data_IF_563302675748
#
_entry.id   IF_563302675748
#
_cell.length_a   1.000
_cell.length_b   1.000
_cell.length_c   1.000
_cell.angle_alpha   90.00
_cell.angle_beta   90.00
_cell.angle_gamma   90.00
#
_symmetry.space_group_name_H-M   'P 1'
#
loop_
_entity.id
_entity.type
_entity.pdbx_description
1 polymer ?
#
# COMPACT_ATOMS: atom_id res chain seq x y z
N UNK A 1 -6.24 4.99 17.53
CA UNK A 1 -5.03 5.11 17.88
C UNK A 1 -4.26 3.69 18.31
N UNK A 2 -3.55 3.51 17.93
CA UNK A 2 -3.08 1.96 17.65
C UNK A 2 -1.13 1.99 17.83
N UNK A 3 -1.22 0.92 19.29
CA UNK A 3 0.41 1.33 19.44
C UNK A 3 1.41 -0.40 19.14
N UNK A 4 2.40 0.42 18.67
CA UNK A 4 3.09 -1.31 18.07
C UNK A 4 4.40 -1.24 19.33
N UNK A 5 4.37 -2.70 19.23
CA UNK A 5 5.50 -3.20 20.40
C UNK A 5 6.51 -4.09 19.47
N UNK A 6 7.81 -3.79 19.59
CA UNK A 6 8.43 -5.26 19.10
C UNK A 6 9.57 -4.93 19.99
N UNK A 7 10.35 -5.97 20.78
CA UNK A 7 11.61 -6.19 21.30
C UNK A 7 11.06 -6.12 22.72
N UNK A 8 9.99 -5.48 23.40
CA UNK A 8 9.66 -5.01 24.49
C UNK A 8 9.52 -3.41 24.82
N UNK A 9 10.06 -2.70 23.38
CA UNK A 9 10.19 -1.28 23.30
C UNK A 9 8.68 -1.33 22.73
N UNK A 10 7.76 -0.01 22.95
CA UNK A 10 6.84 0.32 22.49
C UNK A 10 6.40 1.83 22.03
N UNK A 11 5.79 2.00 20.64
CA UNK A 11 5.83 2.79 19.51
C UNK A 11 4.57 3.26 19.32
N UNK A 12 4.60 4.16 18.73
CA UNK A 12 2.85 5.16 18.36
C UNK A 12 2.83 5.87 19.65
N UNK A 13 1.39 6.57 19.66
CA UNK A 13 0.50 5.50 18.64
C UNK A 13 0.45 5.98 17.78
N UNK A 14 0.32 5.22 16.22
CA UNK A 14 0.04 5.08 15.32
C UNK A 14 -1.91 5.08 14.88
N UNK A 15 -1.94 6.37 13.54
CA UNK A 15 -2.82 6.02 12.91
C UNK A 15 -2.74 4.74 12.22
N UNK A 16 -4.40 4.13 11.36
CA UNK A 16 -4.61 2.95 10.96
C UNK A 16 -3.23 3.33 9.35
N UNK A 17 -3.38 4.61 8.62
CA UNK A 17 -2.61 4.98 7.53
C UNK A 17 -0.91 4.51 8.03
N UNK A 18 -0.58 5.29 9.21
CA UNK A 18 0.57 5.46 9.22
C UNK A 18 1.48 3.90 9.62
N UNK A 19 0.55 2.81 10.05
CA UNK A 19 1.06 1.65 9.98
C UNK A 19 1.01 0.73 8.53
N UNK A 20 -0.08 1.24 7.71
CA UNK A 20 -0.17 0.79 6.40
C UNK A 20 1.10 1.52 5.66
N UNK A 21 1.64 2.92 6.02
CA UNK A 21 2.84 3.38 5.12
C UNK A 21 4.09 2.81 5.84
N UNK A 22 4.55 2.34 6.90
CA UNK A 22 5.10 1.56 7.76
C UNK A 22 5.65 0.46 7.64
N UNK A 23 4.53 -0.11 7.20
CA UNK A 23 4.19 -1.48 6.85
C UNK A 23 4.41 -1.64 5.42
N UNK A 24 4.48 -1.23 4.74
CA UNK A 24 4.66 -1.09 3.12
C UNK A 24 6.08 -0.72 3.22
N UNK A 25 6.92 0.57 3.89
CA UNK A 25 8.57 0.65 3.60
C UNK A 25 9.28 -0.09 4.50
N UNK A 26 8.50 -1.40 5.31
CA UNK A 26 9.33 -2.18 5.91
C UNK A 26 9.80 -1.62 7.23
N UNK A 27 9.94 -0.65 7.70
CA UNK A 27 9.82 -0.31 9.15
C UNK A 27 9.05 -0.70 10.36
N UNK A 28 8.01 -1.16 9.70
CA UNK A 28 6.85 -2.13 10.63
C UNK A 28 7.05 -2.81 9.92
N UNK A 29 7.10 -4.45 10.54
CA UNK A 29 6.95 -5.86 10.18
C UNK A 29 6.06 -6.76 10.56
N UNK A 30 5.26 -7.46 9.55
CA UNK A 30 4.07 -8.06 9.88
C UNK A 30 3.85 -9.18 11.12
N UNK A 31 5.36 -9.07 11.86
CA UNK A 31 5.75 -9.91 12.88
C UNK A 31 5.42 -9.09 14.08
N UNK A 32 5.52 -8.11 14.16
CA UNK A 32 5.32 -6.66 15.09
C UNK A 32 4.15 -6.64 15.64
N UNK A 33 3.97 -6.67 16.91
CA UNK A 33 2.56 -6.52 18.05
C UNK A 33 1.93 -5.43 18.08
N UNK A 34 0.64 -5.55 17.86
CA UNK A 34 -0.30 -4.09 17.87
C UNK A 34 -1.18 -3.99 19.07
N UNK A 35 -1.38 -3.10 19.23
CA UNK A 35 -2.85 -2.90 20.63
C UNK A 35 -3.92 -1.78 20.02
N UNK A 36 -5.08 -1.92 20.01
CA UNK A 36 -5.63 -0.63 19.84
C UNK A 36 -6.72 -0.61 20.89
N UNK A 37 -7.31 0.69 21.64
CA UNK A 37 -8.04 0.68 22.57
C UNK A 37 -9.20 0.00 22.10
N UNK A 38 -9.54 -1.10 23.30
CA UNK A 38 -10.59 -2.29 22.72
C UNK A 38 -10.30 -3.43 22.86
N UNK A 39 -9.30 -3.40 22.40
CA UNK A 39 -8.26 -4.67 21.93
C UNK A 39 -8.35 -5.65 23.14
N UNK A 40 -8.91 -6.77 22.95
CA UNK A 40 -8.89 -8.15 24.19
C UNK A 40 -6.88 -8.43 24.37
N UNK A 41 -6.22 -8.31 23.40
CA UNK A 41 -4.92 -8.38 24.16
C UNK A 41 -4.10 -7.91 22.86
N UNK A 42 -2.75 -7.73 22.89
CA UNK A 42 -1.82 -7.97 21.80
C UNK A 42 -1.75 -9.19 20.76
N UNK A 43 -1.55 -8.45 19.45
CA UNK A 43 -1.91 -8.76 18.61
C UNK A 43 -1.27 -9.05 17.59
N UNK A 44 -0.50 -9.69 16.49
CA UNK A 44 0.35 -9.60 15.42
C UNK A 44 -0.36 -8.18 14.37
N UNK A 45 0.69 -7.12 14.02
CA UNK A 45 0.22 -5.77 13.37
C UNK A 45 -1.16 -6.14 12.42
N UNK A 46 -0.64 -7.58 11.38
CA UNK A 46 -1.65 -7.79 10.52
C UNK A 46 -2.55 -8.31 10.89
N UNK A 47 -3.22 -8.50 12.16
CA UNK A 47 -4.84 -9.02 12.55
C UNK A 47 -5.48 -7.77 13.21
N UNK A 48 -4.95 -6.37 12.80
CA UNK A 48 -5.57 -5.54 13.63
C UNK A 48 -6.59 -4.90 12.62
N UNK A 49 -7.88 -4.41 12.40
CA UNK A 49 -8.49 -4.00 11.57
C UNK A 49 -7.82 -2.83 10.31
N UNK A 50 -8.01 -2.76 9.53
CA UNK A 50 -7.70 -1.50 8.26
C UNK A 50 -6.22 -1.89 8.23
N UNK A 51 -5.41 -3.16 8.44
CA UNK A 51 -4.38 -3.15 8.39
C UNK A 51 -4.10 -4.15 6.77
N UNK A 52 -3.59 -3.54 5.49
CA UNK A 52 -3.68 -4.21 4.59
C UNK A 52 -2.49 -4.59 4.00
N UNK A 53 -2.11 -6.09 3.53
CA UNK A 53 -1.28 -7.08 3.44
C UNK A 53 -0.99 -7.44 1.85
N UNK A 54 0.00 -6.36 1.29
CA UNK A 54 0.45 -6.27 0.22
C UNK A 54 1.16 -5.66 -0.80
N UNK A 55 2.06 -6.16 -1.47
CA UNK A 55 4.04 -5.42 -2.23
C UNK A 55 4.79 -4.53 -1.52
N UNK A 56 5.70 -5.23 -1.10
CA UNK A 56 6.74 -4.99 -0.65
C UNK A 56 7.26 -3.93 -1.50
N UNK A 57 7.47 -2.06 -1.00
CA UNK A 57 8.19 -1.25 -1.52
C UNK A 57 9.44 -1.39 -1.71
N UNK A 58 9.94 -1.06 -3.11
CA UNK A 58 11.79 -0.57 -3.38
C UNK A 58 11.85 0.30 -2.12
N UNK A 59 13.31 0.11 -1.86
CA UNK A 59 13.83 0.44 -0.37
C UNK A 59 14.11 1.76 -0.89
N UNK A 60 13.52 3.02 0.08
CA UNK A 60 13.75 4.15 -0.42
C UNK A 60 15.06 4.36 1.24
N UNK A 61 15.37 5.42 0.48
CA UNK A 61 16.75 5.39 1.79
C UNK A 61 16.03 6.68 2.77
N UNK A 62 16.51 5.85 3.71
CA UNK A 62 16.20 6.52 5.02
C UNK A 62 16.54 8.14 4.89
N UNK A 63 15.46 8.75 5.23
CA UNK A 63 15.46 10.09 5.89
C UNK A 63 15.20 10.40 7.82
N UNK A 64 15.39 11.69 7.98
CA UNK A 64 16.08 11.20 9.18
C UNK A 64 14.94 11.86 10.49
N UNK A 65 14.24 10.69 11.30
CA UNK A 65 13.57 11.17 12.92
C UNK A 65 13.30 13.09 12.73
N UNK A 66 11.45 12.79 12.63
CA UNK A 66 11.36 14.50 12.99
C UNK A 66 10.79 14.41 14.57
N UNK A 67 10.76 13.19 15.61
CA UNK A 67 9.96 13.10 16.80
C UNK A 67 10.88 13.11 18.04
N UNK A 68 12.25 13.76 18.00
CA UNK A 68 13.34 14.57 19.01
C UNK A 68 12.48 15.90 19.69
N UNK A 69 11.59 15.65 19.63
CA UNK A 69 10.08 17.11 20.41
C UNK A 69 9.64 16.64 21.56
N UNK A 70 9.78 16.49 22.87
CA UNK A 70 8.38 16.64 23.39
C UNK A 70 9.46 16.75 24.95
N UNK A 71 9.73 18.24 25.37
CA UNK A 71 9.69 19.22 26.52
C UNK A 71 10.35 18.30 27.53
N UNK A 72 11.04 19.47 28.94
CA UNK A 72 11.80 20.17 29.12
C UNK A 72 12.86 20.01 30.58
N UNK A 73 13.66 20.56 30.74
CA UNK A 73 14.15 21.33 31.78
C UNK A 73 14.60 20.33 33.10
N UNK A 74 15.63 19.72 33.05
CA UNK A 74 16.48 19.56 34.51
C UNK A 74 18.17 19.59 34.01
N UNK A 75 19.28 20.45 34.84
CA UNK A 75 20.17 19.76 35.30
C UNK A 75 21.31 19.80 34.44
N UNK A 76 22.17 20.57 34.13
CA UNK A 76 23.41 21.22 34.43
C UNK A 76 24.44 19.91 35.15
N UNK A 77 25.57 19.75 34.12
CA UNK A 77 27.42 19.66 34.85
C UNK A 77 27.90 18.98 33.83
N UNK A 78 28.97 19.29 33.46
CA UNK A 78 30.03 19.16 33.58
C UNK A 78 30.89 17.37 32.76
N UNK A 79 31.58 17.50 31.54
CA UNK A 79 32.79 17.54 31.47
C UNK A 79 33.35 16.22 32.26
N UNK A 80 34.11 15.17 31.56
CA UNK A 80 34.81 14.46 32.00
C UNK A 80 35.14 13.09 31.04
N UNK A 81 36.58 13.38 30.64
CA UNK A 81 37.77 12.02 30.39
C UNK A 81 37.60 11.67 29.34
N UNK A 82 37.45 11.63 27.67
CA UNK A 82 39.21 11.04 27.45
C UNK A 82 39.13 9.30 27.00
N UNK A 83 38.97 9.34 25.75
CA UNK A 83 40.33 8.27 25.02
C UNK A 83 40.55 6.86 25.43
N UNK A 84 40.23 6.19 24.57
CA UNK A 84 41.09 5.26 23.81
C UNK A 84 41.22 3.56 24.29
N UNK A 85 41.39 2.88 23.53
CA UNK A 85 42.39 1.77 23.86
C UNK A 85 42.20 0.10 23.57
N UNK A 86 41.81 -0.51 22.52
CA UNK A 86 43.08 -1.31 22.24
C UNK A 86 42.55 -3.17 22.56
N UNK A 87 41.89 -3.20 21.10
CA UNK A 87 42.34 -4.56 20.88
C UNK A 87 42.63 -6.14 22.01
N UNK A 88 42.10 -7.26 21.17
CA UNK A 88 42.82 -8.40 20.69
C UNK A 88 41.81 -9.77 20.77
N UNK A 89 42.19 -10.13 19.54
CA UNK A 89 42.24 -12.17 19.07
C UNK A 89 42.59 -12.83 20.01
N UNK A 90 41.28 -14.40 20.17
CA UNK A 90 42.15 -15.49 20.41
C UNK A 90 41.42 -16.17 19.12
N UNK A 91 41.94 -16.95 18.07
CA UNK A 91 41.22 -18.48 17.51
C UNK A 91 40.58 -19.53 18.68
N UNK A 92 40.26 -20.15 18.09
CA UNK A 92 40.18 -21.84 18.33
C UNK A 92 39.70 -22.71 17.15
N UNK A 93 40.91 -23.37 16.46
CA UNK A 93 40.54 -24.34 15.65
C UNK A 93 39.89 -25.41 16.19
N UNK A 94 39.32 -26.36 14.70
CA UNK A 94 39.70 -27.39 15.29
C UNK A 94 38.66 -28.01 13.70
N UNK A 95 39.35 -28.65 12.57
CA UNK A 95 39.85 -29.27 12.04
C UNK A 95 38.63 -30.62 11.49
N UNK A 96 38.62 -31.22 10.28
CA UNK A 96 38.38 -32.52 10.13
C UNK A 96 36.84 -32.61 9.05
N UNK A 97 36.66 -33.13 8.13
CA UNK A 97 37.41 -33.58 7.08
C UNK A 97 36.35 -34.50 5.68
N UNK A 98 36.67 -34.29 4.75
CA UNK A 98 36.20 -34.42 3.72
C UNK A 98 35.66 -35.41 3.21
N UNK A 99 34.75 -35.80 2.27
CA UNK A 99 34.66 -36.76 1.38
C UNK A 99 33.74 -36.50 0.26
N UNK A 100 34.64 -36.42 -0.92
CA UNK A 100 33.83 -35.66 -2.30
C UNK A 100 33.41 -37.44 -3.16
N UNK A 101 31.91 -36.99 -3.42
CA UNK A 101 31.83 -38.10 -4.23
C UNK A 101 30.42 -37.94 -5.69
N UNK A 102 31.70 -37.68 -6.98
CA UNK A 102 31.01 -37.61 -8.43
C UNK A 102 30.06 -38.70 -8.47
N UNK A 103 28.98 -38.69 -8.97
CA UNK A 103 28.36 -39.78 -9.68
C UNK A 103 27.43 -38.73 -10.94
N UNK A 104 27.41 -38.73 -12.01
CA UNK A 104 26.46 -38.92 -12.87
C UNK A 104 26.24 -39.88 -13.67
N UNK A 105 24.96 -40.00 -13.47
CA UNK A 105 24.10 -41.29 -14.14
C UNK A 105 23.19 -40.41 -15.52
N UNK A 106 23.30 -40.00 -15.91
CA UNK A 106 22.77 -39.95 -17.57
C UNK A 106 22.35 -41.04 -18.29
N UNK A 107 21.14 -41.79 -18.36
CA UNK A 107 20.91 -43.10 -18.97
C UNK A 107 19.60 -43.26 -19.25
N UNK A 108 19.23 -42.65 -20.72
CA UNK A 108 17.59 -42.62 -21.75
C UNK A 108 17.36 -44.29 -21.59
N UNK A 109 15.59 -43.54 -21.38
CA UNK A 109 14.82 -44.01 -22.74
C UNK A 109 13.73 -45.23 -21.96
N UNK A 110 12.62 -44.70 -22.28
CA UNK A 110 11.64 -45.18 -22.28
C UNK A 110 10.65 -46.37 -22.13
N UNK A 111 9.20 -45.93 -22.12
CA UNK A 111 7.77 -46.77 -22.03
C UNK A 111 7.29 -47.21 -20.67
N UNK A 112 6.70 -46.51 -20.50
CA UNK A 112 4.94 -47.25 -20.06
C UNK A 112 4.00 -46.35 -19.44
N UNK A 113 2.97 -44.85 -20.36
CA UNK A 113 1.76 -45.01 -19.62
C UNK A 113 1.30 -45.91 -19.76
N UNK A 114 0.12 -46.35 -17.99
CA UNK A 114 -1.18 -45.33 -17.81
C UNK A 114 -1.62 -44.57 -16.49
N UNK A 115 -2.65 -42.95 -16.77
CA UNK A 115 -3.41 -43.19 -15.85
C UNK A 115 -3.22 -42.81 -14.18
N UNK A 116 -3.23 -41.60 -14.47
CA UNK A 116 -3.44 -40.30 -13.23
C UNK A 116 -3.17 -39.17 -13.64
N UNK A 117 -4.30 -37.89 -13.99
CA UNK A 117 -5.11 -38.21 -13.60
C UNK A 117 -6.56 -37.78 -14.87
N UNK A 118 -7.68 -37.94 -14.63
CA UNK A 118 -8.31 -37.04 -15.96
C UNK A 118 -9.30 -36.31 -14.89
N UNK A 119 -10.24 -35.35 -15.77
CA UNK A 119 -11.14 -34.48 -16.02
C UNK A 119 -11.85 -34.52 -15.01
N UNK A 120 -12.38 -33.32 -14.54
CA UNK A 120 -13.80 -33.01 -15.24
C UNK A 120 -14.49 -31.84 -15.28
N UNK A 121 -15.52 -31.39 -16.00
CA UNK A 121 -16.09 -30.78 -16.51
C UNK A 121 -17.66 -29.79 -15.96
N UNK A 122 -17.13 -28.41 -15.55
CA UNK A 122 -18.98 -28.05 -15.31
C UNK A 122 -19.99 -28.70 -14.29
N UNK A 123 -20.15 -27.93 -13.51
CA UNK A 123 -21.34 -27.81 -12.66
C UNK A 123 -21.79 -26.95 -11.67
N UNK A 124 -22.64 -25.88 -11.99
CA UNK A 124 -22.85 -24.41 -11.24
C UNK A 124 -23.34 -24.36 -10.17
N UNK A 125 -23.23 -23.27 -9.73
CA UNK A 125 -24.76 -22.73 -8.65
C UNK A 125 -23.86 -21.31 -7.89
N UNK A 126 -23.86 -20.23 -8.29
CA UNK A 126 -25.49 -19.78 -8.21
C UNK A 126 -25.71 -19.00 -6.88
N UNK A 127 -25.47 -17.62 -6.64
CA UNK A 127 -25.57 -16.85 -5.66
C UNK A 127 -25.67 -15.59 -5.42
N UNK A 128 -26.47 -15.18 -6.42
CA UNK A 128 -26.91 -13.82 -6.82
C UNK A 128 -26.63 -12.36 -5.13
N UNK A 129 -26.31 -11.81 -5.65
CA UNK A 129 -26.93 -10.21 -5.10
C UNK A 129 -27.07 -9.39 -6.43
N UNK A 130 -27.77 -9.83 -7.24
CA UNK A 130 -28.25 -8.32 -8.72
C UNK A 130 -29.79 -8.65 -7.90
N UNK A 131 -30.10 -7.49 -6.82
CA UNK A 131 -31.54 -7.22 -6.13
C UNK A 131 -32.08 -6.22 -5.25
N UNK A 132 -32.34 -5.28 -6.12
CA UNK A 132 -33.07 -4.01 -5.94
C UNK A 132 -32.76 -2.47 -5.57
N UNK A 133 -33.00 -2.00 -7.12
CA UNK A 133 -33.35 -0.61 -6.48
C UNK A 133 -32.62 0.60 -5.75
N UNK A 134 -31.38 0.79 -5.89
CA UNK A 134 -30.86 2.63 -5.76
C UNK A 134 -29.68 2.55 -6.79
N UNK A 135 -29.40 2.13 -8.00
CA UNK A 135 -28.55 2.62 -8.90
C UNK A 135 -28.14 4.07 -8.62
N UNK A 136 -28.41 4.91 -8.21
CA UNK A 136 -27.88 6.20 -7.45
C UNK A 136 -26.93 6.42 -7.26
N UNK A 137 -25.92 5.43 -6.47
CA UNK A 137 -25.01 5.68 -5.25
C UNK A 137 -23.76 5.23 -6.60
N UNK A 138 -24.06 4.13 -7.23
CA UNK A 138 -22.69 3.04 -7.77
C UNK A 138 -22.27 3.97 -9.03
N UNK A 139 -22.99 5.33 -9.34
CA UNK A 139 -22.76 5.53 -11.01
C UNK A 139 -21.72 6.92 -10.30
N UNK A 140 -21.40 7.60 -11.40
CA UNK A 140 -20.27 8.61 -11.60
C UNK A 140 -20.99 10.18 -10.43
N UNK A 141 -22.08 10.32 -10.71
CA UNK A 141 -22.83 11.32 -9.80
C UNK A 141 -23.06 10.68 -8.37
N UNK A 142 -22.99 9.41 -7.37
CA UNK A 142 -23.10 8.93 -6.70
C UNK A 142 -21.56 8.83 -5.97
N UNK A 143 -20.43 8.58 -6.65
CA UNK A 143 -19.15 7.62 -6.18
C UNK A 143 -18.31 9.01 -6.69
N UNK A 144 -18.00 9.60 -7.60
CA UNK A 144 -16.73 10.26 -8.71
C UNK A 144 -17.11 11.92 -8.36
N UNK A 145 -18.75 12.48 -8.70
CA UNK A 145 -18.99 13.38 -8.64
C UNK A 145 -18.59 14.50 -6.88
N UNK A 146 -19.14 13.56 -6.28
CA UNK A 146 -18.80 14.16 -4.83
C UNK A 146 -17.52 14.01 -4.52
N UNK A 147 -16.35 13.47 -5.10
CA UNK A 147 -15.43 13.44 -5.01
C UNK A 147 -14.45 14.50 -4.82
N UNK A 148 -14.77 15.17 -6.93
CA UNK A 148 -14.16 16.41 -7.17
C UNK A 148 -14.99 17.62 -6.81
N UNK A 149 -15.98 17.21 -6.09
CA UNK A 149 -16.53 18.84 -5.46
C UNK A 149 -16.16 19.33 -4.08
N UNK A 150 -15.15 18.75 -3.43
CA UNK A 150 -14.45 18.61 -2.21
C UNK A 150 -13.14 19.57 -2.83
N UNK A 151 -12.37 19.67 -3.65
CA UNK A 151 -11.15 20.41 -4.25
C UNK A 151 -11.95 21.34 -5.19
N UNK A 152 -10.88 22.33 -5.68
CA UNK A 152 -10.96 23.18 -6.54
C UNK A 152 -11.40 22.88 -8.00
N UNK A 153 -11.81 21.49 -8.48
CA UNK A 153 -11.67 20.87 -9.66
C UNK A 153 -12.47 21.41 -10.61
N UNK A 154 -13.34 21.42 -10.31
CA UNK A 154 -14.87 22.54 -11.32
C UNK A 154 -13.93 23.91 -11.41
N UNK A 155 -13.40 24.32 -10.80
CA UNK A 155 -12.65 25.83 -10.89
C UNK A 155 -11.97 25.95 -12.13
N UNK A 156 -11.33 24.67 -13.07
CA UNK A 156 -10.54 24.53 -14.08
C UNK A 156 -11.53 23.55 -15.06
N UNK A 157 -12.04 23.02 -14.34
CA UNK A 157 -12.32 21.79 -15.73
C UNK A 157 -14.09 21.79 -15.44
N UNK A 158 -14.36 22.92 -15.76
CA UNK A 158 -15.47 22.83 -16.15
C UNK A 158 -15.98 23.87 -17.46
N UNK A 159 -16.93 23.10 -18.21
CA UNK A 159 -17.50 24.06 -19.61
C UNK A 159 -16.58 24.79 -20.69
N UNK A 160 -16.72 25.39 -21.29
CA UNK A 160 -16.18 26.09 -21.89
C UNK A 160 -14.57 26.66 -21.72
N UNK A 161 -13.95 26.94 -20.27
CA UNK A 161 -12.79 27.24 -20.52
C UNK A 161 -12.15 25.89 -19.15
N UNK A 162 -12.30 24.88 -19.62
CA UNK A 162 -12.14 23.83 -19.53
C UNK A 162 -10.25 23.41 -19.62
N UNK A 163 -9.79 22.99 -18.52
CA UNK A 163 -8.31 23.31 -18.88
C UNK A 163 -7.95 21.99 -19.35
N UNK A 164 -6.83 21.72 -19.80
CA UNK A 164 -6.30 20.23 -20.69
C UNK A 164 -7.46 19.25 -21.53
N UNK A 165 -8.64 20.15 -21.87
CA UNK A 165 -9.47 19.21 -22.74
C UNK A 165 -10.25 18.16 -22.20
N UNK A 166 -10.39 18.70 -20.60
CA UNK A 166 -11.24 17.66 -19.41
C UNK A 166 -11.88 18.66 -18.78
N UNK A 167 -13.69 18.23 -19.24
CA UNK A 167 -14.65 18.81 -18.42
C UNK A 167 -15.59 17.95 -17.89
N UNK A 168 -15.19 17.96 -16.12
CA UNK A 168 -16.35 17.31 -15.33
C UNK A 168 -17.37 17.89 -15.39
N UNK A 169 -17.88 18.52 -16.65
CA UNK A 169 -19.95 18.52 -16.99
C UNK A 169 -19.67 17.63 -17.58
N UNK A 170 -19.14 17.45 -18.75
CA UNK A 170 -19.32 16.72 -19.64
C UNK A 170 -19.01 15.30 -19.53
N UNK A 171 -19.78 14.42 -18.94
CA UNK A 171 -20.28 12.82 -19.43
C UNK A 171 -19.08 12.22 -20.60
N UNK A 172 -18.83 12.73 -21.55
CA UNK A 172 -18.05 12.46 -22.81
C UNK A 172 -16.46 12.35 -22.44
N UNK A 173 -16.24 13.50 -22.03
CA UNK A 173 -15.17 14.15 -21.46
C UNK A 173 -14.42 13.62 -20.25
N UNK A 174 -15.27 13.01 -19.75
CA UNK A 174 -14.96 11.96 -18.49
C UNK A 174 -14.61 10.70 -19.49
N UNK A 175 -15.57 9.89 -19.76
CA UNK A 175 -15.58 8.76 -20.61
C UNK A 175 -14.37 8.25 -21.66
N UNK A 176 -13.88 9.66 -21.98
CA UNK A 176 -12.77 9.34 -22.96
C UNK A 176 -11.52 9.73 -22.29
N UNK A 177 -11.42 10.20 -20.95
CA UNK A 177 -10.11 9.53 -20.02
C UNK A 177 -10.07 8.57 -19.29
N UNK A 178 -10.94 7.50 -19.59
CA UNK A 178 -11.26 6.21 -18.69
C UNK A 178 -11.40 5.12 -19.47
N UNK A 179 -10.98 4.09 -19.19
CA UNK A 179 -10.75 2.99 -19.75
C UNK A 179 -11.41 1.64 -18.24
N UNK A 180 -12.83 1.99 -19.00
CA UNK A 180 -13.68 0.31 -17.97
C UNK A 180 -13.35 -0.47 -18.07
N UNK A 181 -12.98 -0.84 -16.54
CA UNK A 181 -12.69 -1.93 -16.06
C UNK A 181 -10.82 -2.41 -15.75
N UNK A 182 -10.08 -0.73 -16.14
CA UNK A 182 -8.82 -0.53 -16.38
C UNK A 182 -8.52 0.76 -15.37
N UNK A 183 -8.48 0.37 -14.18
CA UNK A 183 -8.08 1.79 -13.48
C UNK A 183 -6.87 2.53 -13.83
N UNK A 184 -5.28 1.20 -13.91
CA UNK A 184 -4.24 2.20 -13.72
C UNK A 184 -4.04 2.74 -15.20
N UNK A 185 -4.44 2.00 -16.25
CA UNK A 185 -4.54 2.68 -17.47
C UNK A 185 -5.74 3.64 -17.95
N UNK A 186 -6.25 3.86 -16.91
CA UNK A 186 -7.17 5.25 -16.96
C UNK A 186 -6.27 6.67 -17.34
N UNK A 187 -6.23 7.33 -17.94
CA UNK A 187 -5.71 8.57 -17.68
C UNK A 187 -6.23 9.72 -16.80
N UNK A 188 -7.13 9.19 -16.14
CA UNK A 188 -7.87 10.62 -15.32
C UNK A 188 -7.08 9.92 -14.23
N UNK A 189 -6.60 8.83 -13.59
CA UNK A 189 -5.60 8.09 -12.63
C UNK A 189 -4.72 8.44 -12.66
N UNK A 190 -4.13 8.64 -13.65
CA UNK A 190 -2.53 9.03 -13.88
C UNK A 190 -2.37 10.74 -13.56
N UNK A 191 -3.14 11.28 -13.94
CA UNK A 191 -3.32 12.88 -13.96
C UNK A 191 -3.56 13.32 -12.48
N UNK A 192 -4.55 12.51 -11.82
CA UNK A 192 -4.77 12.55 -10.08
C UNK A 192 -3.14 12.14 -9.28
N UNK A 193 -3.14 11.15 -10.07
CA UNK A 193 -1.69 10.77 -8.72
C UNK A 193 -0.31 11.12 -9.73
N UNK A 194 -0.32 12.36 -10.22
CA UNK A 194 1.06 12.64 -10.80
C UNK A 194 1.74 14.00 -10.19
N UNK A 195 2.72 13.58 -9.13
CA UNK A 195 3.28 14.59 -8.46
C UNK A 195 4.34 15.51 -8.86
N UNK A 196 4.21 14.95 -10.44
CA UNK A 196 4.80 16.38 -11.33
C UNK A 196 4.19 17.73 -12.17
N UNK A 197 2.92 17.00 -11.89
CA UNK A 197 1.94 18.02 -12.92
C UNK A 197 0.68 18.35 -11.98
N UNK A 198 0.81 18.43 -10.58
CA UNK A 198 -0.49 18.10 -9.97
C UNK A 198 -1.70 18.58 -9.70
N UNK A 199 -3.10 18.10 -9.56
CA UNK A 199 -3.96 18.80 -9.99
C UNK A 199 -4.99 18.47 -8.48
N UNK A 200 -4.81 19.80 -7.70
CA UNK A 200 -5.17 21.26 -8.73
C UNK A 200 -4.00 21.34 -8.26
N UNK A 201 -3.36 22.38 -9.40
CA UNK A 201 -2.05 22.94 -10.21
C UNK A 201 -1.39 23.74 -8.44
N UNK A 202 -0.37 23.94 -8.37
CA UNK A 202 0.41 24.34 -7.10
C UNK A 202 -0.10 25.83 -6.79
N UNK A 203 -0.09 25.94 -5.68
CA UNK A 203 -1.00 27.32 -4.56
C UNK A 203 -2.58 27.42 -5.11
N UNK A 204 -3.15 25.73 -5.61
CA UNK A 204 -4.74 26.13 -5.54
C UNK A 204 -5.31 25.02 -5.00
N UNK A 205 -4.66 24.45 -4.27
CA UNK A 205 -5.17 23.39 -3.56
C UNK A 205 -4.21 22.08 -3.37
N UNK A 206 -4.91 21.20 -2.43
CA UNK A 206 -3.77 19.75 -2.18
C UNK A 206 -4.66 18.78 -3.22
N UNK A 207 -3.85 17.96 -3.53
CA UNK A 207 -4.12 16.87 -4.41
C UNK A 207 -4.89 15.86 -3.87
N UNK A 208 -5.62 15.44 -4.48
CA UNK A 208 -6.89 14.49 -4.14
C UNK A 208 -6.48 13.27 -3.21
N UNK A 209 -6.81 13.21 -2.23
CA UNK A 209 -6.46 12.32 -1.37
C UNK A 209 -6.24 10.85 -1.75
N UNK A 210 -5.37 9.60 -1.44
CA UNK A 210 -5.39 8.33 -1.75
C UNK A 210 -6.72 7.76 -1.52
N UNK A 211 -6.88 7.54 -0.76
CA UNK A 211 -8.79 7.22 -0.28
C UNK A 211 -9.58 7.63 -1.33
N UNK A 212 -9.41 8.92 -1.75
CA UNK A 212 -10.47 9.14 -2.60
C UNK A 212 -10.32 8.96 -4.02
N UNK A 213 -9.19 8.76 -4.55
CA UNK A 213 -7.99 8.49 -5.46
C UNK A 213 -9.34 6.63 -5.81
N UNK A 214 -8.65 6.11 -4.79
CA UNK A 214 -9.24 4.67 -4.71
C UNK A 214 -10.72 4.71 -4.89
N UNK A 215 -11.70 5.57 -4.43
CA UNK A 215 -12.98 5.33 -4.69
C UNK A 215 -13.31 5.65 -6.08
N UNK A 216 -12.41 6.17 -6.86
CA UNK A 216 -12.23 6.50 -8.26
C UNK A 216 -11.80 4.76 -9.27
N UNK A 217 -10.39 4.52 -8.48
CA UNK A 217 -10.18 3.44 -9.11
C UNK A 217 -11.44 2.05 -9.10
N UNK A 218 -11.80 2.02 -7.85
CA UNK A 218 -12.87 1.36 -7.45
C UNK A 218 -14.26 1.22 -8.43
N UNK A 219 -14.28 2.47 -9.17
CA UNK A 219 -15.92 2.87 -10.12
C UNK A 219 -15.44 2.63 -11.33
N UNK A 220 -14.02 2.56 -12.02
CA UNK A 220 -13.74 2.56 -12.98
C UNK A 220 -13.49 0.88 -13.19
N UNK A 221 -12.97 0.29 -12.29
CA UNK A 221 -12.73 -1.19 -11.87
C UNK A 221 -14.31 -1.85 -12.12
N UNK A 222 -15.24 -1.36 -11.72
CA UNK A 222 -16.89 -1.78 -11.70
C UNK A 222 -17.09 -1.44 -12.86
N UNK A 223 -16.79 -0.81 -13.75
CA UNK A 223 -17.13 -0.76 -15.39
C UNK A 223 -17.72 0.60 -15.55
N UNK A 224 -17.39 1.41 -15.10
CA UNK A 224 -17.56 3.26 -14.63
C UNK A 224 -18.90 3.35 -15.14
N UNK A 225 -19.58 3.21 -14.45
CA UNK A 225 -21.29 3.65 -14.61
C UNK A 225 -21.47 5.19 -14.58
N UNK A 226 -22.57 5.95 -15.37
CA UNK A 226 -22.17 7.09 -15.71
C UNK A 226 -24.13 7.51 -14.91
#
# INVERSE_FOLDING_TARGET
MIHVMRDGQQFGPYTIEDINAYLAQGTLLPTDQAWYEGAANWMPITEVPGVVHGAAPAPVVAEADPMAAANPEVAVAEAGAAAEGGAKKKKLLIIGGSVAGVGAIAGVLLFVYPGFLKDDETGGGGGNNGGGASGGGQNFAGIVEPVFKKSTCYDCHEGANAKGSFDLTDPASVQEAITAGDPDGSELIVRLTDPSDPMPPEGKGDMLPATDVQKIKDWIAAGAQF
#
